data_IF_407172925335
#
_entry.id   IF_407172925335
#
_cell.length_a   1.000
_cell.length_b   1.000
_cell.length_c   1.000
_cell.angle_alpha   90.00
_cell.angle_beta   90.00
_cell.angle_gamma   90.00
#
_symmetry.space_group_name_H-M   'P 1'
#
loop_
_entity.id
_entity.type
_entity.pdbx_description
1 polymer ?
#
# COMPACT_ATOMS: atom_id res chain seq x y z
N UNK A 1 -31.84 34.01 -1.60
CA UNK A 1 -31.41 33.96 -2.51
C UNK A 1 -29.88 33.81 -2.02
N UNK A 2 -29.77 34.50 -0.94
CA UNK A 2 -28.49 34.41 -0.33
C UNK A 2 -27.69 32.90 0.04
N UNK A 3 -28.54 32.07 0.46
CA UNK A 3 -28.05 31.25 0.86
C UNK A 3 -27.20 30.00 -0.34
N UNK A 4 -28.15 29.74 -1.86
CA UNK A 4 -27.31 29.45 -2.65
C UNK A 4 -25.83 29.76 -2.65
N UNK A 5 -25.84 31.26 -2.57
CA UNK A 5 -24.28 32.03 -2.96
C UNK A 5 -23.47 31.47 -2.01
N UNK A 6 -23.77 31.12 -1.14
CA UNK A 6 -23.24 30.94 0.17
C UNK A 6 -22.37 29.96 0.03
N UNK A 7 -23.17 28.47 -0.30
CA UNK A 7 -23.44 27.29 -0.61
C UNK A 7 -22.44 26.82 -1.69
N UNK A 8 -22.33 27.29 -2.89
CA UNK A 8 -21.43 27.85 -3.91
C UNK A 8 -19.84 28.03 -4.06
N UNK A 9 -19.38 29.13 -2.85
CA UNK A 9 -18.39 29.19 -2.19
C UNK A 9 -17.66 28.63 -1.35
N UNK A 10 -18.61 27.89 -0.46
CA UNK A 10 -17.43 26.85 0.47
C UNK A 10 -17.38 25.60 -0.35
N UNK A 11 -18.50 25.62 -1.09
CA UNK A 11 -18.60 23.86 -2.31
C UNK A 11 -16.97 24.17 -3.06
N UNK A 12 -16.31 24.89 -3.50
CA UNK A 12 -15.30 25.73 -4.44
C UNK A 12 -14.54 25.40 -3.55
N UNK A 13 -14.21 25.69 -2.54
CA UNK A 13 -13.35 25.37 -1.49
C UNK A 13 -12.75 24.23 -1.21
N UNK A 14 -13.99 23.22 -0.46
CA UNK A 14 -14.02 22.03 -0.23
C UNK A 14 -13.76 21.06 -1.16
N UNK A 15 -14.38 20.78 -2.17
CA UNK A 15 -14.06 20.12 -3.48
C UNK A 15 -12.94 19.98 -3.93
N UNK A 16 -11.34 20.28 -3.75
CA UNK A 16 -10.44 20.20 -4.39
C UNK A 16 -9.43 19.57 -3.00
N UNK A 17 -9.86 20.44 -1.83
CA UNK A 17 -9.40 19.43 -0.73
C UNK A 17 -9.77 18.00 -0.46
N UNK A 18 -11.20 17.80 -0.46
CA UNK A 18 -12.05 16.13 -0.64
C UNK A 18 -11.26 15.26 -0.82
N UNK A 19 -10.79 15.71 -2.75
CA UNK A 19 -9.97 14.80 -3.71
C UNK A 19 -8.33 14.41 -3.00
N UNK A 20 -7.65 15.45 -2.60
CA UNK A 20 -6.63 15.30 -1.50
C UNK A 20 -6.78 14.40 -0.67
N UNK A 21 -7.44 14.52 0.29
CA UNK A 21 -7.83 13.51 1.33
C UNK A 21 -8.67 12.43 0.94
N UNK A 22 -9.01 12.27 0.13
CA UNK A 22 -9.19 10.77 -0.35
C UNK A 22 -8.10 10.02 -1.00
N UNK A 23 -7.48 10.96 -2.00
CA UNK A 23 -6.13 10.25 -2.19
C UNK A 23 -5.08 9.70 -1.50
N UNK A 24 -4.35 10.64 -0.12
CA UNK A 24 -3.99 10.21 1.26
C UNK A 24 -4.75 8.93 1.51
N UNK A 25 -5.91 8.91 1.74
CA UNK A 25 -6.42 8.01 2.25
C UNK A 25 -6.01 6.80 2.13
N UNK A 26 -6.03 6.61 0.36
CA UNK A 26 -5.72 5.27 -0.28
C UNK A 26 -4.47 5.39 -0.32
N UNK A 27 -3.21 6.37 -0.05
CA UNK A 27 -1.89 6.26 -0.17
C UNK A 27 -1.40 5.28 1.27
N UNK A 28 -2.51 5.91 2.32
CA UNK A 28 -2.13 5.73 3.76
C UNK A 28 -2.51 4.25 3.47
N UNK A 29 -3.63 3.17 2.98
CA UNK A 29 -3.87 2.36 2.86
C UNK A 29 -2.98 1.28 2.42
N UNK A 30 -2.05 1.37 1.23
CA UNK A 30 -1.35 0.82 0.64
C UNK A 30 0.08 0.73 1.06
N UNK A 31 0.50 2.25 1.89
CA UNK A 31 1.37 1.91 2.90
C UNK A 31 1.30 0.82 4.30
N UNK A 32 0.12 0.87 5.00
CA UNK A 32 -0.75 0.26 5.98
C UNK A 32 -0.29 -1.74 5.23
N UNK A 33 -0.57 -2.07 3.78
CA UNK A 33 -0.82 -2.99 3.87
C UNK A 33 0.73 -3.18 3.51
N UNK A 34 1.44 -2.87 2.74
CA UNK A 34 3.06 -2.93 2.35
C UNK A 34 3.63 -3.38 3.81
N UNK A 35 3.63 -2.19 4.78
CA UNK A 35 4.28 -2.87 6.59
C UNK A 35 4.06 -3.79 6.86
N UNK A 36 2.46 -4.36 6.39
CA UNK A 36 2.24 -5.40 6.81
C UNK A 36 3.05 -6.57 6.84
N UNK A 37 3.05 -6.73 5.25
CA UNK A 37 3.32 -7.58 4.71
C UNK A 37 4.91 -7.71 5.00
N UNK A 38 5.84 -6.19 5.25
CA UNK A 38 7.22 -6.26 5.16
C UNK A 38 7.86 -7.36 6.88
N UNK A 39 6.44 -6.41 7.85
CA UNK A 39 6.13 -7.02 9.21
C UNK A 39 6.35 -9.26 9.41
N UNK A 40 5.80 -9.36 8.13
CA UNK A 40 5.40 -10.69 8.12
C UNK A 40 6.42 -11.56 7.53
N UNK A 41 6.98 -10.63 6.33
CA UNK A 41 8.55 -11.44 5.99
C UNK A 41 9.47 -11.24 6.95
N UNK A 42 9.74 -10.38 7.58
CA UNK A 42 10.43 -10.22 8.17
C UNK A 42 10.93 -11.32 9.82
N UNK A 43 9.38 -11.66 10.06
CA UNK A 43 8.55 -12.62 10.88
C UNK A 43 9.46 -14.49 10.14
N UNK A 44 9.25 -14.19 9.53
CA UNK A 44 9.37 -15.48 8.18
C UNK A 44 10.80 -15.44 8.21
N UNK A 45 11.19 -14.07 8.00
CA UNK A 45 12.53 -14.19 7.85
C UNK A 45 13.75 -15.28 9.30
N UNK A 46 13.22 -14.63 10.18
CA UNK A 46 14.01 -14.81 11.67
C UNK A 46 13.49 -16.20 11.95
N UNK A 47 12.40 -17.00 11.30
CA UNK A 47 11.94 -18.22 11.38
C UNK A 47 12.74 -19.04 10.71
N UNK A 48 12.63 -18.59 9.41
CA UNK A 48 12.76 -19.86 8.60
C UNK A 48 13.67 -19.91 7.39
N UNK A 49 14.28 -18.65 7.75
CA UNK A 49 15.58 -18.15 6.84
C UNK A 49 15.11 -17.37 5.84
N UNK A 50 15.77 -17.60 3.98
CA UNK A 50 15.69 -16.51 2.96
C UNK A 50 14.39 -16.17 2.98
N UNK A 51 13.58 -15.02 2.00
CA UNK A 51 12.74 -14.21 1.67
C UNK A 51 12.19 -14.86 0.84
N UNK A 52 10.87 -15.08 0.39
CA UNK A 52 10.48 -15.63 -0.77
C UNK A 52 9.61 -14.35 -1.30
N UNK A 53 9.69 -14.62 -2.70
CA UNK A 53 8.41 -13.66 -3.20
C UNK A 53 7.15 -14.22 -3.39
N UNK A 54 6.53 -13.41 -3.61
CA UNK A 54 5.26 -13.61 -3.74
C UNK A 54 4.72 -12.79 -4.78
N UNK A 55 3.55 -13.73 -5.51
CA UNK A 55 2.95 -12.51 -6.96
C UNK A 55 2.25 -11.79 -6.64
N UNK A 56 1.65 -10.63 -7.59
CA UNK A 56 1.06 -9.45 -7.49
C UNK A 56 -0.28 -10.18 -7.35
N UNK A 57 -1.23 -9.75 -6.35
CA UNK A 57 -2.26 -9.90 -5.57
C UNK A 57 -2.72 -8.42 -4.97
N UNK A 58 -4.20 -8.80 -5.81
CA UNK A 58 -5.11 -7.64 -5.69
C UNK A 58 -6.41 -7.66 -4.50
N UNK A 59 -6.32 -7.34 -3.94
CA UNK A 59 -7.41 -6.96 -2.87
C UNK A 59 -8.97 -6.68 -3.19
N UNK A 60 -10.16 -6.64 -2.74
CA UNK A 60 -10.02 -7.67 -1.29
C UNK A 60 -9.56 -8.95 -1.25
N UNK A 61 -8.34 -9.63 -1.04
CA UNK A 61 -8.14 -10.94 -1.08
C UNK A 61 -7.15 -11.36 0.29
N UNK A 62 -7.11 -12.60 0.22
CA UNK A 62 -6.11 -12.95 1.83
C UNK A 62 -5.25 -13.46 0.49
N UNK A 63 -4.00 -12.74 0.53
CA UNK A 63 -2.58 -13.08 -0.22
C UNK A 63 -2.02 -14.42 1.19
N UNK A 64 -1.91 -15.81 0.50
CA UNK A 64 -0.81 -16.20 1.42
C UNK A 64 0.72 -15.92 0.65
N UNK A 65 1.79 -15.54 1.52
CA UNK A 65 2.61 -15.21 1.60
C UNK A 65 3.81 -15.96 1.55
N UNK A 66 4.94 -15.65 1.95
CA UNK A 66 6.11 -16.97 2.75
C UNK A 66 5.67 -17.73 3.72
N UNK A 67 5.80 -19.02 3.61
CA UNK A 67 5.73 -19.69 4.82
C UNK A 67 4.04 -20.20 5.32
N UNK A 68 2.98 -19.63 4.19
CA UNK A 68 1.53 -20.03 4.85
C UNK A 68 1.08 -18.57 5.40
N UNK A 69 1.95 -17.60 5.60
CA UNK A 69 1.18 -16.23 6.48
C UNK A 69 0.24 -15.51 5.38
N UNK A 70 -0.48 -15.03 5.89
CA UNK A 70 -2.07 -14.58 5.55
C UNK A 70 -1.76 -13.38 5.96
N UNK A 71 -1.98 -12.32 4.59
CA UNK A 71 -1.96 -11.22 4.78
C UNK A 71 -3.35 -10.85 4.22
N UNK A 72 -3.70 -10.02 4.63
CA UNK A 72 -5.25 -9.09 4.33
C UNK A 72 -4.79 -7.95 3.48
N UNK A 73 -5.29 -8.00 2.02
CA UNK A 73 -5.12 -6.82 1.00
C UNK A 73 -5.95 -5.96 1.21
N UNK A 74 -6.24 -4.47 1.19
CA UNK A 74 -6.83 -3.69 1.15
C UNK A 74 -7.64 -3.88 -0.05
N UNK A 75 -9.12 -3.35 -0.61
CA UNK A 75 -9.35 -3.36 -1.48
C UNK A 75 -8.76 -2.58 -2.92
N UNK A 76 -8.70 -3.30 -3.68
CA UNK A 76 -8.05 -2.67 -4.93
C UNK A 76 -6.56 -2.21 -4.86
N UNK A 77 -6.10 -2.99 -3.59
CA UNK A 77 -4.15 -2.72 -3.56
C UNK A 77 -3.86 -3.84 -4.01
N UNK A 78 -2.69 -3.64 -4.95
CA UNK A 78 -2.06 -4.79 -5.66
C UNK A 78 -0.84 -4.67 -4.88
N UNK A 79 -0.39 -5.63 -4.34
CA UNK A 79 0.87 -5.91 -3.45
C UNK A 79 1.74 -6.79 -4.64
N UNK A 80 3.11 -6.87 -4.06
CA UNK A 80 4.03 -7.97 -4.85
C UNK A 80 5.61 -7.76 -4.33
N UNK A 81 5.87 -8.75 -3.88
CA UNK A 81 7.09 -8.83 -3.35
C UNK A 81 7.99 -9.80 -4.33
N UNK A 82 9.05 -9.19 -4.77
CA UNK A 82 10.11 -9.53 -5.68
C UNK A 82 11.60 -9.43 -4.71
N UNK A 83 11.93 -11.00 -4.89
CA UNK A 83 12.99 -10.99 -3.78
C UNK A 83 14.56 -10.72 -5.17
N UNK A 84 15.12 -9.81 -4.98
CA UNK A 84 16.29 -9.25 -5.60
C UNK A 84 17.50 -9.89 -5.69
N UNK A 85 18.36 -10.10 -7.13
CA UNK A 85 19.77 -10.95 -7.17
C UNK A 85 20.69 -11.19 -5.95
N UNK A 86 20.63 -9.69 -4.81
CA UNK A 86 21.58 -9.47 -4.08
C UNK A 86 21.16 -10.12 -2.42
N UNK A 87 19.30 -10.29 -2.72
CA UNK A 87 19.07 -11.38 -1.30
C UNK A 87 18.14 -10.23 -0.59
N UNK A 88 17.53 -8.67 -1.02
CA UNK A 88 16.82 -8.51 -0.68
C UNK A 88 15.31 -7.91 -0.88
N UNK A 89 14.61 -8.14 -0.21
CA UNK A 89 12.80 -8.18 -0.50
C UNK A 89 12.53 -6.60 -0.78
N UNK A 90 11.85 -6.39 -1.95
CA UNK A 90 11.03 -5.70 -2.47
C UNK A 90 9.65 -5.47 -2.69
N UNK A 91 9.03 -4.97 -1.38
CA UNK A 91 7.63 -4.98 -1.29
C UNK A 91 6.86 -3.85 -2.39
N UNK A 92 6.01 -3.97 -3.39
CA UNK A 92 5.61 -2.99 -3.85
C UNK A 92 3.73 -2.93 -3.95
N UNK A 93 3.67 -2.18 -3.18
CA UNK A 93 1.93 -1.79 -3.12
C UNK A 93 1.30 -0.79 -3.88
N UNK A 94 0.39 -1.08 -4.92
CA UNK A 94 -0.33 0.32 -6.37
C UNK A 94 -2.03 0.11 -5.51
N UNK A 95 -2.14 1.17 -6.10
CA UNK A 95 -3.97 1.16 -5.98
C UNK A 95 -4.17 2.38 -7.17
N UNK A 96 -5.02 1.57 -7.43
CA UNK A 96 -6.00 2.46 -9.04
C UNK A 96 -5.86 3.85 -8.72
N UNK A 97 -6.43 4.56 -7.49
CA UNK A 97 -6.49 5.59 -7.12
C UNK A 97 -5.33 6.18 -6.14
N UNK A 98 -4.11 5.62 -6.23
CA UNK A 98 -3.06 6.25 -6.40
C UNK A 98 -2.26 7.01 -7.43
N UNK A 99 -1.77 8.25 -7.13
CA UNK A 99 -0.82 8.86 -8.47
C UNK A 99 0.13 7.99 -8.42
N UNK A 100 0.68 7.58 -7.04
CA UNK A 100 2.53 7.48 -7.29
C UNK A 100 2.37 5.54 -6.79
N UNK A 101 2.84 4.36 -7.52
CA UNK A 101 2.78 3.41 -6.97
C UNK A 101 3.72 3.65 -5.51
N UNK A 102 3.51 3.14 -4.38
CA UNK A 102 4.27 3.23 -3.11
C UNK A 102 4.72 1.42 -2.97
N UNK A 103 6.60 2.07 -3.30
CA UNK A 103 7.70 1.06 -2.72
C UNK A 103 8.47 0.45 -1.46
N UNK A 104 7.97 -0.39 -1.33
CA UNK A 104 9.16 -0.55 0.07
C UNK A 104 10.15 -1.61 -0.40
N UNK A 105 11.68 -1.21 0.32
CA UNK A 105 12.67 -2.22 -0.46
C UNK A 105 13.54 -2.56 1.24
N UNK A 106 13.63 -4.07 1.50
CA UNK A 106 14.05 -4.47 2.85
C UNK A 106 15.84 -4.21 2.47
N UNK A 107 16.06 -3.64 1.57
CA UNK A 107 17.73 -3.71 1.81
C UNK A 107 18.39 -2.29 2.74
N UNK A 108 17.69 -1.53 2.85
CA UNK A 108 17.79 -0.75 4.05
C UNK A 108 16.42 0.01 4.83
N UNK A 109 15.81 -1.32 5.31
CA UNK A 109 14.51 -0.71 6.33
C UNK A 109 13.85 0.04 5.95
N UNK A 110 13.19 0.48 4.89
CA UNK A 110 13.13 2.03 4.31
C UNK A 110 11.86 2.54 3.81
N UNK A 111 10.83 2.80 3.59
CA UNK A 111 9.86 2.89 2.82
C UNK A 111 10.71 3.93 1.86
N UNK A 112 10.59 3.80 0.38
CA UNK A 112 10.77 4.25 -0.70
C UNK A 112 10.26 4.85 -1.31
N UNK A 113 9.48 6.24 -0.94
CA UNK A 113 8.39 7.37 -1.46
C UNK A 113 8.37 7.26 -2.74
#
# INVERSE_FOLDING_TARGET
MVVVAIIGILAAIAIPNYFKFRQKGYEDMVVNDVRNAASLEEAYYASTGPYLPFGPATGPNVVTLSGNIKLRVSRNVTIEGVVNPDGSLTITGTHPGATSPISYSSTIGGVLH
#
